data_IF_143370936041
#
_entry.id   IF_143370936041
#
_cell.length_a   1.000
_cell.length_b   1.000
_cell.length_c   1.000
_cell.angle_alpha   90.00
_cell.angle_beta   90.00
_cell.angle_gamma   90.00
#
_symmetry.space_group_name_H-M   'P 1'
#
loop_
_entity.id
_entity.type
_entity.pdbx_description
1 polymer ?
#
# COMPACT_ATOMS: atom_id res chain seq x y z
N UNK A 1 -31.24 -15.23 -39.42
CA UNK A 1 -31.44 -13.76 -38.73
C UNK A 1 -30.53 -13.47 -37.66
N UNK A 2 -29.01 -13.41 -37.48
CA UNK A 2 -28.86 -13.23 -36.52
C UNK A 2 -29.07 -11.38 -35.65
N UNK A 3 -29.84 -11.24 -34.85
CA UNK A 3 -29.43 -9.63 -34.67
C UNK A 3 -27.87 -9.77 -33.60
N UNK A 4 -27.53 -9.19 -34.15
CA UNK A 4 -26.27 -8.04 -33.29
C UNK A 4 -27.02 -7.22 -32.66
N UNK A 5 -26.29 -7.49 -31.23
CA UNK A 5 -26.94 -6.26 -30.17
C UNK A 5 -25.99 -5.26 -30.23
N UNK A 6 -26.67 -3.80 -30.84
CA UNK A 6 -26.19 -2.67 -31.45
C UNK A 6 -26.16 -1.84 -30.12
N UNK A 7 -26.48 -2.40 -29.08
CA UNK A 7 -26.59 -1.43 -27.55
C UNK A 7 -24.53 -1.33 -26.95
N UNK A 8 -24.23 -0.35 -26.63
CA UNK A 8 -22.94 -0.41 -26.21
C UNK A 8 -23.52 0.08 -24.91
N UNK A 9 -22.50 -1.08 -24.06
CA UNK A 9 -22.26 -1.18 -22.70
C UNK A 9 -21.17 -0.84 -22.24
N UNK A 10 -20.64 0.27 -20.93
CA UNK A 10 -19.74 0.40 -20.09
C UNK A 10 -19.90 0.04 -18.88
N UNK A 11 -18.66 -0.90 -18.66
CA UNK A 11 -19.03 -1.65 -17.23
C UNK A 11 -17.45 -1.45 -16.43
N UNK A 12 -17.19 -1.62 -15.41
CA UNK A 12 -15.99 -2.07 -14.64
C UNK A 12 -15.93 -3.81 -15.21
N UNK A 13 -14.34 -4.19 -15.03
CA UNK A 13 -13.86 -5.33 -15.59
C UNK A 13 -14.12 -6.16 -14.86
N UNK A 14 -13.80 -5.96 -13.44
CA UNK A 14 -13.90 -6.63 -11.95
C UNK A 14 -14.74 -5.76 -11.01
N UNK A 15 -15.32 -6.48 -9.41
CA UNK A 15 -15.95 -5.69 -8.53
C UNK A 15 -14.87 -5.47 -7.73
N UNK A 16 -13.61 -5.59 -7.65
CA UNK A 16 -12.32 -5.56 -7.12
C UNK A 16 -11.12 -5.00 -7.99
N UNK A 17 -10.50 -3.33 -7.12
CA UNK A 17 -9.30 -3.77 -7.56
C UNK A 17 -8.24 -3.39 -6.59
N UNK A 18 -6.61 -3.24 -6.79
CA UNK A 18 -6.09 -3.15 -5.86
C UNK A 18 -4.88 -2.28 -6.43
N UNK A 19 -4.60 -1.31 -5.76
CA UNK A 19 -3.56 -0.04 -5.99
C UNK A 19 -2.15 -0.12 -4.65
N UNK A 20 -1.44 -0.13 -4.96
CA UNK A 20 -0.43 0.26 -3.61
C UNK A 20 -0.24 1.65 -3.09
N UNK A 21 -0.39 2.57 -2.47
CA UNK A 21 -0.29 3.98 -1.93
C UNK A 21 1.55 3.42 -1.74
N UNK A 22 2.44 4.04 -2.90
CA UNK A 22 3.77 3.66 -2.90
C UNK A 22 3.84 5.20 -3.83
N UNK A 23 2.82 6.31 -3.66
CA UNK A 23 3.14 7.36 -4.85
C UNK A 23 3.35 7.13 -6.03
N UNK A 24 3.05 5.87 -6.61
CA UNK A 24 3.19 5.35 -8.21
C UNK A 24 2.40 5.93 -8.88
N UNK A 25 1.84 6.87 -9.60
CA UNK A 25 0.64 6.66 -11.00
C UNK A 25 0.40 5.24 -11.59
N UNK A 26 -0.40 4.30 -10.99
CA UNK A 26 -0.99 3.37 -11.38
C UNK A 26 -2.34 2.86 -11.53
N UNK A 27 -2.12 2.86 -13.49
CA UNK A 27 -3.67 2.29 -13.86
C UNK A 27 -4.57 1.24 -13.30
N UNK A 28 -4.95 1.42 -12.18
CA UNK A 28 -5.55 0.33 -11.46
C UNK A 28 -6.70 -0.42 -12.07
N UNK A 29 -7.41 0.74 -12.54
CA UNK A 29 -9.23 0.36 -12.19
C UNK A 29 -9.38 0.38 -13.99
N UNK A 30 -9.66 -0.65 -14.49
CA UNK A 30 -10.19 -1.21 -15.57
C UNK A 30 -11.71 -0.93 -15.78
N UNK A 31 -12.08 -0.17 -17.28
CA UNK A 31 -13.50 -0.71 -17.68
C UNK A 31 -13.58 -1.17 -18.61
N UNK A 32 -14.61 -1.41 -19.03
CA UNK A 32 -14.62 -2.65 -20.98
C UNK A 32 -15.56 -1.56 -21.09
N UNK A 33 -15.91 -1.61 -22.72
CA UNK A 33 -16.74 -1.59 -23.54
C UNK A 33 -17.10 -2.89 -24.41
N UNK A 34 -18.41 -3.00 -24.29
CA UNK A 34 -18.77 -4.11 -24.95
C UNK A 34 -20.47 -3.95 -25.82
N UNK A 35 -20.33 -4.83 -26.61
CA UNK A 35 -21.73 -4.85 -27.72
C UNK A 35 -21.31 -3.32 -28.99
N UNK A 36 -21.93 -2.30 -29.53
CA UNK A 36 -21.59 -1.64 -30.50
C UNK A 36 -20.32 -0.49 -30.52
N UNK A 37 -18.81 -0.73 -31.10
CA UNK A 37 -17.74 0.12 -30.80
C UNK A 37 -17.76 1.32 -31.72
N UNK A 38 -18.62 1.68 -32.29
CA UNK A 38 -18.70 2.75 -33.11
C UNK A 38 -19.00 3.63 -32.50
N UNK A 39 -18.08 5.17 -32.99
CA UNK A 39 -18.61 6.10 -32.07
C UNK A 39 -17.37 6.70 -30.96
N UNK A 40 -17.64 7.48 -30.33
CA UNK A 40 -17.17 7.85 -29.30
C UNK A 40 -18.42 7.67 -28.00
N UNK A 41 -17.78 7.31 -26.67
CA UNK A 41 -18.65 7.46 -25.68
C UNK A 41 -17.98 7.21 -25.02
N UNK A 42 -18.42 7.63 -23.29
CA UNK A 42 -17.73 7.81 -22.51
C UNK A 42 -19.02 7.71 -21.09
N UNK A 43 -18.17 8.08 -19.65
CA UNK A 43 -18.64 7.50 -18.59
C UNK A 43 -17.70 9.01 -17.66
N UNK A 44 -18.34 8.77 -16.65
CA UNK A 44 -17.34 9.54 -15.14
C UNK A 44 -17.80 8.21 -14.18
N UNK A 45 -16.31 8.22 -13.27
CA UNK A 45 -16.08 7.49 -12.10
C UNK A 45 -16.38 8.32 -11.05
N UNK A 46 -17.19 7.79 -10.23
CA UNK A 46 -17.21 8.86 -9.23
C UNK A 46 -16.81 8.08 -7.74
N UNK A 47 -16.02 8.44 -6.57
CA UNK A 47 -15.45 8.22 -5.79
C UNK A 47 -15.86 8.51 -4.37
N UNK A 48 -16.37 7.58 -3.68
CA UNK A 48 -16.92 7.88 -2.24
C UNK A 48 -15.69 7.02 -0.95
N UNK A 49 -15.59 7.34 0.02
CA UNK A 49 -15.34 6.89 1.18
C UNK A 49 -15.74 5.36 1.01
N UNK A 50 -14.73 4.38 1.63
CA UNK A 50 -14.90 3.48 1.91
C UNK A 50 -14.69 3.36 3.64
N UNK A 51 -13.46 2.46 3.72
CA UNK A 51 -12.39 2.64 5.03
C UNK A 51 -11.03 4.07 4.87
N UNK A 52 -10.95 4.01 3.46
CA UNK A 52 -10.21 5.68 3.03
C UNK A 52 -10.98 6.34 2.72
N UNK A 53 -10.38 7.78 3.31
CA UNK A 53 -11.09 9.04 3.41
C UNK A 53 -10.43 9.76 2.46
N UNK A 54 -11.05 10.92 2.06
CA UNK A 54 -10.31 11.93 1.13
C UNK A 54 -10.31 13.17 2.03
N UNK A 55 -9.44 14.35 2.23
CA UNK A 55 -8.08 13.82 1.28
C UNK A 55 -6.74 13.41 2.23
N UNK A 56 -7.22 12.41 3.02
CA UNK A 56 -6.25 11.90 3.88
C UNK A 56 -5.82 10.90 2.94
N UNK A 57 -6.33 9.50 2.04
CA UNK A 57 -5.87 8.57 1.55
C UNK A 57 -5.89 9.14 -0.09
N UNK A 58 -7.30 9.61 -0.79
CA UNK A 58 -7.30 10.00 -1.75
C UNK A 58 -7.69 11.27 -2.07
N UNK A 59 -7.53 11.86 -3.46
CA UNK A 59 -8.60 12.77 -4.28
C UNK A 59 -9.72 12.41 -4.57
N UNK A 60 -10.79 12.70 -4.17
CA UNK A 60 -12.16 12.19 -4.46
C UNK A 60 -13.16 13.44 -6.12
N UNK A 61 -12.14 13.89 -6.50
CA UNK A 61 -12.31 14.29 -7.95
C UNK A 61 -12.80 12.99 -8.89
N UNK A 62 -13.88 13.33 -9.46
CA UNK A 62 -14.53 12.56 -10.67
C UNK A 62 -13.66 12.79 -12.08
N UNK A 63 -13.44 11.48 -12.10
CA UNK A 63 -12.53 11.02 -13.43
C UNK A 63 -13.43 10.72 -14.62
N UNK A 64 -13.42 11.40 -15.54
CA UNK A 64 -14.05 11.11 -16.87
C UNK A 64 -13.28 10.38 -17.71
N UNK A 65 -13.96 8.93 -18.03
CA UNK A 65 -13.48 7.78 -18.84
C UNK A 65 -14.16 8.20 -20.76
N UNK A 66 -13.30 8.14 -21.74
CA UNK A 66 -13.53 8.24 -22.50
C UNK A 66 -13.05 7.11 -23.74
N UNK A 67 -13.79 6.33 -24.46
CA UNK A 67 -13.59 5.64 -25.74
C UNK A 67 -13.62 6.25 -26.57
N UNK A 68 -12.40 5.72 -27.41
CA UNK A 68 -12.32 6.29 -29.19
C UNK A 68 -13.26 5.18 -29.89
N UNK A 69 -13.30 5.45 -30.78
CA UNK A 69 -14.20 4.13 -31.95
C UNK A 69 -13.13 3.26 -32.18
N UNK A 70 -13.66 2.05 -31.45
CA UNK A 70 -13.31 1.10 -31.75
C UNK A 70 -12.29 0.36 -30.54
N UNK A 71 -12.14 1.30 -29.81
CA UNK A 71 -11.79 0.87 -28.23
C UNK A 71 -12.51 0.09 -27.37
N UNK A 72 -11.92 -0.85 -26.74
CA UNK A 72 -12.58 -2.29 -25.88
C UNK A 72 -12.53 -2.07 -24.70
N UNK A 73 -11.42 -1.36 -24.24
CA UNK A 73 -10.96 -1.13 -22.82
C UNK A 73 -10.09 0.38 -22.16
N UNK A 74 -10.18 1.15 -21.39
CA UNK A 74 -9.63 2.20 -20.51
C UNK A 74 -9.53 1.06 -19.28
N UNK A 75 -7.37 1.81 -19.00
CA UNK A 75 -7.24 1.76 -17.55
C UNK A 75 -7.56 3.16 -16.99
N UNK A 76 -7.94 3.36 -16.32
CA UNK A 76 -7.81 4.34 -15.40
C UNK A 76 -6.99 4.67 -13.89
N UNK A 77 -6.33 5.80 -13.94
CA UNK A 77 -5.90 6.04 -12.45
C UNK A 77 -6.21 6.52 -11.65
N UNK A 78 -6.10 6.32 -10.17
CA UNK A 78 -7.00 6.80 -9.34
C UNK A 78 -5.53 7.51 -8.22
N UNK A 79 -6.18 8.42 -8.14
CA UNK A 79 -5.04 9.47 -7.23
C UNK A 79 -4.94 9.20 -5.84
N UNK A 80 -4.40 8.83 -5.49
CA UNK A 80 -4.24 7.96 -4.15
C UNK A 80 -3.30 8.90 -3.46
N UNK A 81 -2.83 9.26 -2.08
CA UNK A 81 -2.22 10.25 -1.96
C UNK A 81 -1.53 9.40 -0.46
N UNK A 82 -0.05 9.70 -0.97
CA UNK A 82 1.00 8.36 -0.70
C UNK A 82 0.94 9.92 1.36
N UNK A 83 1.20 8.50 2.48
CA UNK A 83 1.90 9.07 3.37
C UNK A 83 2.86 8.48 3.90
N UNK A 84 3.27 8.33 5.77
CA UNK A 84 4.39 7.69 6.04
C UNK A 84 3.62 6.68 7.34
N UNK A 85 2.67 6.99 7.17
CA UNK A 85 1.47 6.43 8.43
C UNK A 85 1.34 4.39 8.06
N UNK A 86 1.88 3.60 9.33
CA UNK A 86 1.52 2.29 8.94
C UNK A 86 0.18 2.51 8.80
N UNK A 87 -0.47 1.77 8.23
CA UNK A 87 -2.61 1.33 7.80
C UNK A 87 -2.66 -0.33 7.79
N UNK A 88 -3.96 -0.28 7.74
CA UNK A 88 -4.47 -1.73 7.04
C UNK A 88 -4.57 -1.51 5.75
N UNK A 89 -4.76 -2.59 5.02
CA UNK A 89 -5.58 -2.30 4.06
C UNK A 89 -6.46 -1.65 3.80
N UNK A 90 -7.01 -0.32 2.97
CA UNK A 90 -8.00 0.63 2.86
C UNK A 90 -9.09 0.44 1.95
N UNK A 91 -10.25 0.65 1.57
CA UNK A 91 -11.05 0.81 0.78
C UNK A 91 -11.66 2.07 0.09
N UNK A 92 -11.60 2.53 -0.95
CA UNK A 92 -12.34 3.80 -2.02
C UNK A 92 -13.90 3.13 -2.62
N UNK A 93 -14.62 3.52 -2.26
CA UNK A 93 -16.24 2.76 -3.15
C UNK A 93 -16.34 3.56 -4.64
N UNK A 94 -16.16 2.75 -5.82
CA UNK A 94 -16.12 3.34 -7.07
C UNK A 94 -17.48 3.10 -8.19
N UNK A 95 -18.34 3.67 -8.87
CA UNK A 95 -19.21 3.84 -9.16
C UNK A 95 -19.57 4.43 -10.79
N UNK A 96 -19.83 3.89 -11.79
CA UNK A 96 -19.88 4.71 -12.50
C UNK A 96 -21.35 5.22 -12.92
N UNK A 97 -20.83 6.55 -13.43
CA UNK A 97 -22.00 7.47 -13.82
C UNK A 97 -22.41 8.06 -15.13
N UNK A 98 -23.50 9.19 -15.60
CA UNK A 98 -23.51 9.96 -16.78
C UNK A 98 -22.89 9.01 -17.87
N UNK A 99 -23.37 8.16 -18.57
CA UNK A 99 -23.13 7.43 -19.89
C UNK A 99 -23.16 8.96 -20.58
N UNK A 100 -22.23 8.63 -21.85
CA UNK A 100 -22.94 9.82 -23.00
C UNK A 100 -22.48 9.03 -24.01
N UNK A 101 -22.90 8.92 -25.45
CA UNK A 101 -22.90 8.83 -26.98
C UNK A 101 -23.44 7.39 -27.41
N UNK A 102 -24.05 7.06 -26.52
CA UNK A 102 -25.53 6.34 -26.71
C UNK A 102 -25.03 5.14 -26.16
N UNK A 103 -24.07 5.36 -24.90
CA UNK A 103 -23.42 4.42 -24.34
C UNK A 103 -24.77 3.92 -22.78
N UNK A 104 -24.67 2.83 -22.48
CA UNK A 104 -24.99 2.14 -21.05
C UNK A 104 -24.56 2.03 -20.35
N UNK A 105 -24.57 1.84 -19.01
CA UNK A 105 -24.15 1.53 -17.65
C UNK A 105 -24.33 -0.14 -17.65
N UNK A 106 -23.56 -0.75 -17.68
CA UNK A 106 -23.74 -2.48 -17.44
C UNK A 106 -24.04 -2.59 -15.80
N UNK A 107 -24.01 -4.19 -16.13
CA UNK A 107 -24.42 -4.66 -14.58
C UNK A 107 -23.83 -4.25 -13.07
N UNK A 108 -22.22 -4.32 -13.72
CA UNK A 108 -21.06 -4.38 -13.08
C UNK A 108 -20.47 -2.76 -12.97
N UNK A 109 -21.83 -1.82 -12.28
CA UNK A 109 -21.91 -0.41 -12.14
C UNK A 109 -20.74 -0.01 -11.19
N UNK A 110 -20.31 -0.65 -10.06
CA UNK A 110 -19.66 -0.07 -8.83
C UNK A 110 -18.53 -1.18 -8.99
N UNK A 111 -18.02 -1.18 -8.58
CA UNK A 111 -16.22 -1.48 -8.09
C UNK A 111 -15.32 -1.02 -6.64
N UNK A 112 -14.82 -1.91 -5.55
CA UNK A 112 -13.99 -1.28 -4.41
C UNK A 112 -12.58 -1.49 -5.14
N UNK A 113 -11.87 -0.20 -4.93
CA UNK A 113 -10.57 -0.50 -4.79
C UNK A 113 -9.91 -0.39 -3.68
N UNK A 114 -8.93 -1.47 -2.91
CA UNK A 114 -8.11 -1.22 -1.88
C UNK A 114 -7.11 -0.84 -2.41
N UNK A 115 -6.75 0.16 -1.17
CA UNK A 115 -5.33 0.85 -1.12
C UNK A 115 -4.23 0.24 -0.43
N UNK A 116 -3.53 -0.44 -0.78
CA UNK A 116 -2.82 -1.62 0.03
C UNK A 116 -1.05 -0.57 0.16
N UNK A 117 -1.54 -0.28 2.08
CA UNK A 117 -0.38 1.00 2.28
C UNK A 117 1.28 -0.30 2.43
N UNK A 118 2.05 0.41 2.08
CA UNK A 118 3.21 0.10 1.89
C UNK A 118 4.50 0.28 2.69
N UNK A 119 3.65 0.85 3.69
CA UNK A 119 4.64 1.79 5.14
C UNK A 119 5.24 0.65 6.24
N UNK A 120 6.44 1.10 6.71
CA UNK A 120 7.25 0.52 7.19
C UNK A 120 7.45 1.39 9.04
N UNK A 121 7.23 0.41 10.04
CA UNK A 121 7.89 1.15 11.27
C UNK A 121 8.94 -0.33 11.70
N UNK A 122 9.94 0.55 12.43
CA UNK A 122 10.67 -1.10 13.09
C UNK A 122 10.69 -0.49 14.58
N UNK A 123 10.40 -1.33 15.08
CA UNK A 123 10.01 -1.07 17.01
C UNK A 123 11.05 -2.04 17.63
N UNK A 124 11.67 -1.99 19.15
CA UNK A 124 12.03 -2.99 20.27
C UNK A 124 10.75 -3.66 20.63
N UNK A 125 10.88 -5.05 20.69
CA UNK A 125 10.08 -5.62 21.04
C UNK A 125 9.63 -5.41 22.67
N UNK A 126 10.83 -4.99 23.40
CA UNK A 126 11.03 -4.39 24.90
C UNK A 126 11.48 -2.65 24.92
N UNK A 127 10.88 -2.18 26.18
CA UNK A 127 11.41 -0.90 26.21
C UNK A 127 12.42 -1.02 27.19
N UNK A 128 12.55 -1.73 28.09
CA UNK A 128 13.99 -2.43 28.35
C UNK A 128 14.29 -3.88 28.22
N UNK A 129 15.76 -4.21 28.47
CA UNK A 129 16.32 -5.23 28.37
C UNK A 129 17.23 -5.06 29.07
N UNK A 130 17.38 -6.34 30.22
CA UNK A 130 17.91 -6.72 31.47
C UNK A 130 19.11 -7.49 31.33
N UNK A 131 20.32 -7.89 31.88
CA UNK A 131 21.64 -8.96 31.40
C UNK A 131 22.31 -8.58 32.60
N UNK A 132 23.10 -9.51 33.37
CA UNK A 132 23.82 -9.73 34.07
C UNK A 132 25.18 -9.10 33.60
N UNK A 133 25.70 -8.50 34.55
CA UNK A 133 27.26 -7.94 33.95
C UNK A 133 28.35 -9.28 34.14
N UNK A 134 28.15 -10.74 33.76
CA UNK A 134 28.67 -11.78 33.93
C UNK A 134 29.84 -12.28 32.61
N UNK A 135 29.33 -11.11 31.92
CA UNK A 135 29.87 -11.18 30.44
C UNK A 135 29.46 -11.83 29.88
N UNK A 136 28.03 -12.41 29.26
CA UNK A 136 27.19 -12.67 28.62
C UNK A 136 26.60 -11.76 27.97
N UNK A 137 26.53 -11.54 26.61
CA UNK A 137 26.32 -10.87 25.79
C UNK A 137 24.49 -10.99 25.92
N UNK A 138 23.95 -9.68 25.48
CA UNK A 138 22.47 -9.71 25.50
C UNK A 138 22.08 -9.88 24.03
N UNK A 139 21.46 -11.57 23.99
CA UNK A 139 20.85 -12.29 22.89
C UNK A 139 20.07 -11.79 22.39
N UNK A 140 19.32 -11.43 22.68
CA UNK A 140 17.94 -11.21 22.83
C UNK A 140 17.11 -9.85 22.67
N UNK A 141 17.80 -8.70 21.83
CA UNK A 141 17.65 -7.57 21.82
C UNK A 141 16.58 -8.16 19.92
N UNK A 142 15.34 -7.77 20.47
CA UNK A 142 14.24 -8.28 19.17
C UNK A 142 13.85 -6.99 18.79
N UNK A 143 14.07 -6.90 17.51
CA UNK A 143 12.95 -5.51 16.68
C UNK A 143 12.20 -6.26 16.11
N UNK A 144 11.12 -5.35 15.46
CA UNK A 144 9.90 -6.12 15.12
C UNK A 144 9.73 -4.99 13.69
N UNK A 145 9.71 -5.63 12.74
CA UNK A 145 8.72 -4.74 11.55
C UNK A 145 7.45 -4.60 11.43
N UNK A 146 7.17 -3.64 11.62
CA UNK A 146 5.33 -3.32 11.85
C UNK A 146 4.69 -2.56 10.06
N UNK A 147 3.80 -3.23 9.83
CA UNK A 147 3.32 -2.79 8.11
C UNK A 147 3.70 -3.36 7.45
N UNK A 148 4.25 -2.76 6.02
CA UNK A 148 4.40 -3.59 4.97
C UNK A 148 5.41 -4.19 5.10
N UNK A 149 5.21 -5.71 4.40
CA UNK A 149 6.53 -6.57 4.40
C UNK A 149 7.58 -6.99 3.05
N UNK A 150 7.03 -6.09 2.42
CA UNK A 150 7.65 -5.76 0.88
C UNK A 150 9.20 -5.30 1.25
N UNK A 151 10.00 -5.84 0.40
CA UNK A 151 11.17 -5.51 0.17
C UNK A 151 12.16 -5.05 1.35
N UNK A 152 13.53 -4.94 0.97
CA UNK A 152 14.61 -4.69 2.22
C UNK A 152 14.40 -3.79 2.99
N UNK A 153 14.37 -3.76 4.32
CA UNK A 153 14.35 -2.68 5.03
C UNK A 153 15.76 -2.50 5.80
N UNK A 154 16.49 -1.60 6.33
CA UNK A 154 17.50 -1.37 6.82
C UNK A 154 17.94 -0.37 8.33
N UNK A 155 18.25 -0.80 9.37
CA UNK A 155 18.22 -0.32 10.36
C UNK A 155 20.07 0.67 10.78
N UNK A 156 19.92 1.06 11.72
CA UNK A 156 21.08 1.06 12.44
C UNK A 156 20.80 1.03 14.16
N UNK A 157 21.48 0.49 14.53
CA UNK A 157 20.79 0.25 16.32
C UNK A 157 22.52 0.52 17.01
N UNK A 158 22.50 1.83 17.49
CA UNK A 158 23.81 2.50 18.32
C UNK A 158 23.36 2.56 19.65
N UNK A 159 23.89 1.51 20.30
CA UNK A 159 23.93 1.20 21.52
C UNK A 159 25.09 3.32 22.71
N UNK A 160 24.15 3.64 22.86
CA UNK A 160 24.86 5.21 23.92
C UNK A 160 24.52 5.51 25.50
N UNK A 161 25.64 5.76 26.13
CA UNK A 161 25.97 6.25 27.08
C UNK A 161 24.69 6.73 28.17
N UNK A 162 23.95 5.89 29.65
CA UNK A 162 23.47 6.48 30.42
C UNK A 162 24.15 6.29 31.73
N UNK A 163 23.93 5.18 32.80
CA UNK A 163 24.67 5.14 33.36
C UNK A 163 25.56 4.05 32.93
N UNK A 164 25.57 3.21 31.98
CA UNK A 164 26.95 2.30 31.71
C UNK A 164 27.48 3.12 30.54
N UNK A 165 28.81 3.12 30.35
CA UNK A 165 29.36 3.64 29.82
C UNK A 165 30.26 3.39 28.75
N UNK A 166 30.36 3.58 27.34
CA UNK A 166 30.60 2.62 26.18
C UNK A 166 32.60 2.00 26.67
N UNK A 167 32.99 0.82 26.21
CA UNK A 167 34.47 0.35 26.28
C UNK A 167 34.28 0.14 27.85
N UNK A 168 33.55 0.71 28.87
CA UNK A 168 34.03 -0.06 29.91
C UNK A 168 32.81 -1.42 30.09
N UNK A 169 31.37 -0.86 30.17
CA UNK A 169 30.37 -1.71 30.31
C UNK A 169 29.80 -2.68 29.17
N UNK A 170 29.98 -1.58 27.89
CA UNK A 170 29.32 -2.60 26.85
C UNK A 170 30.09 -1.75 25.26
N UNK A 171 30.11 -2.73 23.87
CA UNK A 171 30.65 -2.36 23.18
C UNK A 171 29.17 -1.32 22.52
N UNK A 172 30.10 0.06 21.69
CA UNK A 172 28.81 1.34 21.20
C UNK A 172 29.07 0.88 19.63
N UNK A 173 29.46 -0.22 19.02
CA UNK A 173 30.00 -0.39 17.73
C UNK A 173 28.89 -0.26 16.82
N UNK A 174 27.97 0.57 15.87
CA UNK A 174 26.80 0.38 15.52
C UNK A 174 26.56 -1.28 14.95
N UNK A 175 25.13 -1.38 15.32
CA UNK A 175 25.04 -3.04 14.67
C UNK A 175 23.81 -2.44 13.61
N UNK A 176 23.99 -3.11 12.12
CA UNK A 176 23.26 -2.82 11.12
C UNK A 176 22.02 -4.17 11.37
N UNK A 177 21.09 -3.80 11.34
CA UNK A 177 19.75 -4.76 11.47
C UNK A 177 19.47 -4.85 9.71
N UNK A 178 19.20 -5.73 8.76
CA UNK A 178 18.62 -5.89 7.87
C UNK A 178 17.33 -6.64 7.88
N UNK A 179 16.04 -6.59 7.49
CA UNK A 179 15.00 -6.89 7.41
C UNK A 179 14.70 -7.46 5.74
N UNK A 180 14.97 -8.80 5.14
CA UNK A 180 14.45 -9.42 3.95
C UNK A 180 13.71 -9.28 3.49
N UNK A 181 12.86 -9.57 2.54
CA UNK A 181 11.75 -9.49 2.16
C UNK A 181 10.98 -10.75 2.76
N UNK A 182 9.55 -10.16 3.57
CA UNK A 182 8.69 -10.61 4.42
C UNK A 182 9.16 -10.88 5.74
N UNK A 183 10.19 -10.54 5.68
CA UNK A 183 11.07 -10.69 7.58
C UNK A 183 10.09 -9.55 8.43
N UNK A 184 9.98 -10.24 9.16
CA UNK A 184 9.00 -9.23 10.26
C UNK A 184 9.28 -9.44 11.97
N UNK A 185 10.83 -10.16 12.10
CA UNK A 185 11.64 -9.91 13.10
C UNK A 185 12.88 -10.42 12.80
N UNK A 186 13.72 -9.58 13.46
CA UNK A 186 15.38 -9.95 13.72
C UNK A 186 15.53 -9.44 14.91
N UNK A 187 16.84 -10.39 15.50
CA UNK A 187 17.33 -9.97 16.57
C UNK A 187 18.98 -10.27 16.30
N UNK A 188 19.03 -8.90 17.06
CA UNK A 188 20.74 -8.37 17.55
C UNK A 188 21.14 -8.89 18.78
N UNK A 189 22.41 -8.90 18.69
CA UNK A 189 23.21 -9.27 19.79
C UNK A 189 24.08 -7.66 20.36
N UNK A 190 23.89 -7.62 21.38
CA UNK A 190 25.05 -6.28 22.23
C UNK A 190 25.80 -6.80 22.93
N UNK A 191 27.39 -6.73 22.74
CA UNK A 191 28.41 -7.32 23.43
C UNK A 191 28.39 -6.48 24.55
N UNK A 192 28.28 -7.21 26.40
CA UNK A 192 28.69 -6.45 27.44
C UNK A 192 29.97 -6.33 27.90
N UNK A 193 30.78 -5.73 28.68
CA UNK A 193 31.37 -5.95 28.83
C UNK A 193 31.53 -6.52 30.15
N UNK A 194 32.78 -7.50 30.68
CA UNK A 194 32.43 -7.81 32.19
C UNK A 194 33.74 -7.12 32.75
N UNK A 195 33.25 -6.41 33.96
CA UNK A 195 33.98 -5.64 34.33
C UNK A 195 34.07 -6.21 36.36
N UNK A 196 34.81 -5.94 36.92
CA UNK A 196 35.32 -6.78 38.20
C UNK A 196 35.48 -5.93 39.28
#
# INVERSE_FOLDING_TARGET
LTIVDDDTELAFSATQFSVKEDGTPVAAVTITRTGNLSGIVSATITLTNGTATSTKDYNSTPIQVSFADGETSKTIEIPILEDSIVENTETINLTLTNPTGGATIGTQKTATLQIKDNDVKLAFDATEFQVSEDGTPITEVTINRIGSREGIVTATVTPSNSTAEAGKDYDNTPITVTFADGEIVQTIVIPINNDT
#
